data_IF_038459768077
#
_entry.id   IF_038459768077
#
_cell.length_a   1.000
_cell.length_b   1.000
_cell.length_c   1.000
_cell.angle_alpha   90.00
_cell.angle_beta   90.00
_cell.angle_gamma   90.00
#
_symmetry.space_group_name_H-M   'P 1'
#
loop_
_entity.id
_entity.type
_entity.pdbx_description
1 polymer ?
#
# COMPACT_ATOMS: atom_id res chain seq x y z
N UNK A 1 -21.99 2.01 7.25
CA UNK A 1 -21.31 1.51 7.54
C UNK A 1 -19.96 1.24 6.18
N UNK A 2 -18.88 1.44 6.55
CA UNK A 2 -17.94 1.76 5.12
C UNK A 2 -17.52 0.38 4.77
N UNK A 3 -17.63 -0.29 3.39
CA UNK A 3 -17.12 -1.70 3.12
C UNK A 3 -15.25 -1.70 2.82
N UNK A 4 -15.01 -3.08 3.37
CA UNK A 4 -13.74 -2.73 3.08
C UNK A 4 -13.10 -2.28 1.31
N UNK A 5 -13.31 -2.93 0.52
CA UNK A 5 -13.43 -2.04 -0.89
C UNK A 5 -13.07 -0.84 -1.00
N UNK A 6 -13.92 -0.27 0.01
CA UNK A 6 -13.94 1.71 -0.09
C UNK A 6 -12.45 1.95 0.69
N UNK A 7 -12.40 1.31 1.84
CA UNK A 7 -10.98 1.74 2.35
C UNK A 7 -9.68 1.08 1.89
N UNK A 8 -9.79 0.54 0.80
CA UNK A 8 -8.79 -0.16 0.21
C UNK A 8 -8.43 1.01 -1.14
N UNK A 9 -9.41 1.11 -1.57
CA UNK A 9 -9.61 2.09 -2.83
C UNK A 9 -9.29 3.60 -1.98
N UNK A 10 -9.20 4.20 -1.13
CA UNK A 10 -8.86 5.29 -0.22
C UNK A 10 -7.70 5.67 -0.11
N UNK A 11 -7.08 3.67 0.17
CA UNK A 11 -5.73 4.11 0.39
C UNK A 11 -4.80 3.85 -1.06
N UNK A 12 -5.59 3.53 -2.55
CA UNK A 12 -4.49 3.69 -3.41
C UNK A 12 -5.02 4.86 -4.00
N UNK A 13 -5.97 5.76 -3.88
CA UNK A 13 -5.89 7.32 -4.34
C UNK A 13 -4.99 8.01 -3.50
N UNK A 14 -4.74 8.20 -2.71
CA UNK A 14 -3.69 8.25 -1.43
C UNK A 14 -2.40 8.24 -2.11
N UNK A 15 -2.45 7.14 -2.15
CA UNK A 15 -0.54 6.71 -2.68
C UNK A 15 -0.76 7.20 -4.09
N UNK A 16 -1.48 6.78 -4.67
CA UNK A 16 -1.74 7.68 -6.32
C UNK A 16 -1.54 9.16 -6.39
N UNK A 17 -2.20 9.65 -5.53
CA UNK A 17 -1.74 10.98 -5.39
C UNK A 17 -0.14 11.45 -5.07
N UNK A 18 0.00 10.92 -3.71
CA UNK A 18 1.55 10.90 -3.48
C UNK A 18 2.52 10.57 -4.63
N UNK A 19 2.29 9.93 -5.40
CA UNK A 19 3.29 9.00 -6.74
C UNK A 19 3.02 10.32 -7.54
N UNK A 20 2.20 11.04 -8.17
CA UNK A 20 2.18 12.09 -8.76
C UNK A 20 2.37 13.61 -8.38
N UNK A 21 2.48 13.80 -7.26
CA UNK A 21 3.61 14.74 -6.35
C UNK A 21 4.58 14.67 -6.74
N UNK A 22 5.75 13.27 -6.53
CA UNK A 22 6.90 12.84 -7.05
C UNK A 22 7.20 13.26 -8.36
N UNK A 23 6.45 12.85 -9.00
CA UNK A 23 6.57 13.01 -10.55
C UNK A 23 6.46 14.34 -11.00
N UNK A 24 5.96 15.43 -10.20
CA UNK A 24 5.79 16.78 -10.75
C UNK A 24 7.38 17.74 -10.76
N UNK A 25 7.12 18.03 -12.20
CA UNK A 25 8.56 18.86 -12.23
C UNK A 25 8.77 19.84 -11.40
N UNK A 26 7.36 20.74 -11.39
CA UNK A 26 7.68 21.82 -10.51
C UNK A 26 7.42 21.43 -8.80
N UNK A 27 7.11 19.99 -8.35
CA UNK A 27 7.78 19.98 -6.72
C UNK A 27 8.96 20.36 -6.37
N UNK A 28 9.07 21.18 -5.24
CA UNK A 28 10.14 21.77 -4.38
C UNK A 28 10.91 20.22 -3.72
N UNK A 29 12.14 20.57 -3.20
CA UNK A 29 13.12 19.83 -2.77
C UNK A 29 12.06 19.04 -1.35
N UNK A 30 11.78 19.92 -0.99
CA UNK A 30 11.04 19.82 0.72
C UNK A 30 9.62 18.84 0.78
N UNK A 31 8.78 19.05 -1.04
CA UNK A 31 7.90 18.44 -1.19
C UNK A 31 8.12 16.70 -1.39
N UNK A 32 9.28 16.71 -2.66
CA UNK A 32 9.65 15.53 -3.12
C UNK A 32 10.16 14.58 -1.42
N UNK A 33 10.45 15.14 -0.52
CA UNK A 33 11.17 14.64 0.42
C UNK A 33 9.74 14.16 1.43
N UNK A 34 8.77 15.15 1.91
CA UNK A 34 8.09 15.21 2.45
C UNK A 34 7.04 14.01 2.15
N UNK A 35 7.11 13.81 0.91
CA UNK A 35 5.93 12.92 0.03
C UNK A 35 6.42 11.77 -0.18
N UNK A 36 8.04 11.35 0.06
CA UNK A 36 8.72 10.15 -0.18
C UNK A 36 9.13 9.67 1.54
N UNK A 37 9.29 10.27 2.36
CA UNK A 37 9.18 9.65 3.54
C UNK A 37 7.67 9.61 3.77
N UNK A 38 7.07 10.01 3.72
CA UNK A 38 5.21 9.66 3.48
C UNK A 38 4.75 7.83 3.18
N UNK A 39 5.17 7.93 1.57
CA UNK A 39 5.03 6.77 0.87
C UNK A 39 5.86 5.61 1.90
N UNK A 40 6.87 5.90 2.14
CA UNK A 40 7.99 4.69 2.77
C UNK A 40 7.00 4.05 4.26
N UNK A 41 6.04 4.67 4.68
CA UNK A 41 5.19 4.31 6.31
C UNK A 41 3.99 4.05 5.44
N UNK A 42 3.28 4.70 4.55
CA UNK A 42 2.22 4.52 4.30
C UNK A 42 2.33 3.43 3.63
N UNK A 43 2.75 2.70 2.09
CA UNK A 43 2.58 2.25 1.29
C UNK A 43 2.84 0.50 2.55
N UNK A 44 3.47 0.42 3.20
CA UNK A 44 3.64 -1.29 3.53
C UNK A 44 2.46 -1.06 4.52
N UNK A 45 2.21 -0.31 5.45
CA UNK A 45 1.48 -0.34 5.97
C UNK A 45 0.05 -0.73 5.52
N UNK A 46 -0.50 -0.73 4.44
CA UNK A 46 -1.28 -0.59 3.35
C UNK A 46 -1.28 -2.17 3.17
N UNK A 47 -0.13 -2.64 2.33
CA UNK A 47 0.33 -3.73 1.81
C UNK A 47 -0.24 -4.85 2.91
N UNK A 48 0.42 -4.72 4.09
CA UNK A 48 0.38 -5.32 5.47
C UNK A 48 -1.19 -5.81 6.03
N UNK A 49 -1.78 -4.74 5.82
CA UNK A 49 -3.20 -4.16 6.32
C UNK A 49 -4.14 -5.56 5.50
N UNK A 50 -4.04 -5.08 4.06
CA UNK A 50 -4.75 -5.71 3.13
C UNK A 50 -3.93 -7.53 3.35
N UNK A 51 -2.92 -7.98 3.65
CA UNK A 51 -3.02 -9.44 3.58
C UNK A 51 -3.11 -10.25 4.65
N UNK A 52 -2.98 -9.04 6.16
CA UNK A 52 -3.26 -10.02 7.00
C UNK A 52 -5.27 -10.23 7.10
N UNK A 53 -5.17 -9.13 6.64
CA UNK A 53 -7.09 -9.14 6.51
C UNK A 53 -7.79 -10.10 5.52
N UNK A 54 -6.88 -10.34 4.58
CA UNK A 54 -7.57 -11.33 3.79
C UNK A 54 -7.01 -12.67 3.97
N UNK A 55 -5.77 -12.80 4.67
CA UNK A 55 -5.20 -14.08 5.24
C UNK A 55 -6.19 -14.40 6.47
N UNK A 56 -6.37 -13.66 7.43
CA UNK A 56 -7.58 -13.66 8.00
C UNK A 56 -9.13 -14.16 7.80
N UNK A 57 -9.37 -13.59 6.88
CA UNK A 57 -10.45 -14.23 6.17
C UNK A 57 -10.43 -15.51 5.21
N UNK A 58 -9.04 -16.11 4.54
CA UNK A 58 -9.11 -17.53 4.57
C UNK A 58 -8.95 -18.60 5.34
N UNK A 59 -8.64 -18.32 6.51
CA UNK A 59 -8.79 -19.11 8.14
C UNK A 59 -10.34 -19.44 8.07
N UNK A 60 -11.12 -17.94 8.44
CA UNK A 60 -12.55 -18.25 8.63
C UNK A 60 -13.42 -19.31 7.67
N UNK A 61 -13.08 -18.26 6.03
CA UNK A 61 -14.14 -18.86 5.15
C UNK A 61 -13.77 -20.18 4.40
N UNK A 62 -12.85 -20.26 4.14
CA UNK A 62 -12.60 -21.65 3.43
C UNK A 62 -13.11 -21.22 1.62
N UNK A 63 -12.98 -20.18 0.96
CA UNK A 63 -12.97 -19.86 -0.22
C UNK A 63 -12.63 -21.16 -1.36
N UNK A 64 -13.65 -20.82 -2.34
CA UNK A 64 -12.77 -21.78 -3.93
C UNK A 64 -11.59 -21.42 -3.73
N UNK A 65 -10.57 -21.93 -4.65
CA UNK A 65 -9.56 -22.09 -5.04
C UNK A 65 -9.22 -20.92 -5.78
N UNK A 66 -10.08 -20.34 -6.58
CA UNK A 66 -9.98 -19.21 -7.38
C UNK A 66 -9.70 -18.03 -6.47
N UNK A 67 -10.43 -17.92 -5.67
CA UNK A 67 -10.07 -16.90 -4.15
C UNK A 67 -8.63 -16.90 -4.03
N UNK A 68 -8.12 -17.87 -3.03
CA UNK A 68 -6.75 -17.82 -3.08
C UNK A 68 -5.58 -17.61 -3.86
N UNK A 69 -6.16 -17.96 -5.39
CA UNK A 69 -5.19 -17.39 -6.80
C UNK A 69 -5.47 -15.85 -6.40
N UNK A 70 -6.38 -15.16 -6.44
CA UNK A 70 -6.62 -13.64 -6.79
C UNK A 70 -5.93 -13.20 -5.42
N UNK A 71 -6.08 -14.00 -4.39
CA UNK A 71 -4.91 -12.93 -3.20
C UNK A 71 -3.76 -12.89 -3.18
N UNK A 72 -3.06 -14.30 -4.04
CA UNK A 72 -1.84 -14.43 -4.33
C UNK A 72 -1.19 -13.72 -4.96
N UNK A 73 -2.01 -13.14 -6.27
CA UNK A 73 -2.21 -11.95 -7.61
C UNK A 73 -1.52 -10.82 -7.01
N UNK A 74 -2.51 -10.50 -5.48
CA UNK A 74 -2.61 -9.40 -4.57
C UNK A 74 -1.37 -9.05 -4.18
N UNK A 75 -0.88 -9.92 -3.39
CA UNK A 75 0.47 -10.50 -2.24
C UNK A 75 1.84 -10.17 -3.75
N UNK A 76 1.47 -11.00 -4.78
CA UNK A 76 2.55 -10.83 -5.92
C UNK A 76 2.51 -9.35 -6.09
N UNK A 77 1.55 -8.40 -6.24
CA UNK A 77 1.61 -7.04 -7.10
C UNK A 77 2.21 -6.29 -5.68
N UNK A 78 1.63 -6.84 -4.28
CA UNK A 78 2.77 -5.81 -3.27
C UNK A 78 4.51 -5.72 -3.09
N UNK A 79 4.57 -7.21 -3.17
CA UNK A 79 5.98 -7.61 -3.12
C UNK A 79 7.01 -6.99 -4.98
N UNK A 80 6.03 -6.65 -5.94
CA UNK A 80 6.77 -5.88 -7.20
C UNK A 80 6.60 -3.97 -6.96
N UNK A 81 5.20 -3.96 -6.32
CA UNK A 81 5.78 -2.19 -5.40
C UNK A 81 6.23 -1.89 -4.87
N UNK A 82 6.27 -2.78 -3.52
CA UNK A 82 7.31 -2.37 -2.78
C UNK A 82 9.12 -2.51 -2.92
N UNK A 83 9.46 -3.67 -3.59
CA UNK A 83 10.89 -3.52 -4.35
C UNK A 83 11.00 -2.38 -5.57
N UNK A 84 10.01 -1.72 -6.15
CA UNK A 84 9.86 -0.68 -7.00
C UNK A 84 10.19 0.67 -6.31
N UNK A 85 9.35 0.95 -4.87
CA UNK A 85 9.72 1.69 -3.42
C UNK A 85 11.02 1.57 -3.52
N UNK A 86 11.83 0.53 -3.16
CA UNK A 86 12.73 0.34 -2.70
C UNK A 86 13.73 1.40 -3.70
N UNK A 87 13.30 0.86 -4.35
CA UNK A 87 14.44 1.39 -6.02
C UNK A 87 14.45 2.70 -5.52
N UNK A 88 12.84 3.26 -6.03
CA UNK A 88 12.80 4.90 -6.01
C UNK A 88 13.62 5.57 -4.92
N UNK A 89 13.24 5.28 -3.28
CA UNK A 89 14.05 5.85 -2.22
C UNK A 89 15.84 5.41 -2.25
N UNK A 90 16.43 5.33 -3.55
CA UNK A 90 17.80 4.96 -3.55
C UNK A 90 18.34 6.38 -4.95
N UNK A 91 17.31 6.82 -5.59
CA UNK A 91 17.27 7.70 -6.41
C UNK A 91 17.33 9.14 -6.43
N UNK A 92 18.06 9.86 -6.72
CA UNK A 92 18.11 11.17 -5.86
C UNK A 92 17.01 12.21 -6.49
N UNK A 93 15.81 12.85 -5.33
CA UNK A 93 15.02 13.17 -5.64
C UNK A 93 14.88 14.68 -6.87
N UNK A 94 13.80 14.19 -7.74
CA UNK A 94 13.74 15.95 -8.80
C UNK A 94 14.26 15.46 -10.17
N UNK A 95 15.15 14.29 -10.47
CA UNK A 95 15.87 13.76 -11.21
C UNK A 95 14.90 13.34 -12.28
N UNK A 96 15.32 13.13 -13.44
CA UNK A 96 14.09 12.64 -14.69
C UNK A 96 14.00 11.19 -14.41
N UNK A 97 15.04 10.61 -13.86
CA UNK A 97 14.86 8.99 -13.19
C UNK A 97 13.89 8.97 -12.48
N UNK A 98 14.22 9.46 -11.20
CA UNK A 98 13.44 9.97 -10.22
C UNK A 98 11.94 10.22 -10.66
N UNK A 99 11.53 10.74 -10.93
CA UNK A 99 10.23 11.20 -11.86
C UNK A 99 9.77 9.96 -12.90
N UNK A 100 10.52 9.56 -13.49
CA UNK A 100 10.29 8.25 -14.35
C UNK A 100 9.93 6.50 -13.42
N UNK A 101 10.56 6.83 -12.39
CA UNK A 101 10.33 5.80 -11.84
C UNK A 101 9.22 6.15 -10.52
N UNK A 102 9.03 7.17 -9.97
CA UNK A 102 7.48 7.02 -9.55
C UNK A 102 6.55 7.14 -10.35
N UNK A 103 6.12 6.95 -11.62
CA UNK A 103 5.32 6.99 -12.85
C UNK A 103 5.44 5.76 -12.95
N UNK A 104 6.35 4.84 -12.93
CA UNK A 104 6.07 3.53 -12.96
C UNK A 104 5.50 2.61 -11.90
N UNK A 105 6.08 3.17 -10.65
CA UNK A 105 5.38 2.62 -9.16
C UNK A 105 3.64 3.13 -9.20
N UNK A 106 3.51 4.54 -9.49
CA UNK A 106 2.16 4.64 -9.94
C UNK A 106 1.26 3.67 -10.56
N UNK A 107 2.11 3.67 -11.79
CA UNK A 107 1.50 2.48 -13.18
C UNK A 107 1.35 1.18 -12.51
N UNK A 108 1.69 0.99 -11.97
CA UNK A 108 2.02 -0.53 -11.44
C UNK A 108 0.71 -0.75 -9.62
N UNK A 109 0.51 0.50 -8.61
CA UNK A 109 -0.36 0.65 -8.30
C UNK A 109 -1.72 0.99 -8.29
N UNK A 110 -2.15 1.43 -9.59
CA UNK A 110 -2.81 1.73 -10.62
C UNK A 110 -3.41 0.46 -11.28
N UNK A 111 -2.96 -0.14 -11.98
CA UNK A 111 -3.00 -1.51 -12.17
C UNK A 111 -3.35 -2.40 -10.97
N UNK A 112 -2.72 -2.71 -10.22
CA UNK A 112 -3.09 -3.78 -8.87
C UNK A 112 -4.62 -2.92 -8.70
N UNK A 113 -5.06 -1.90 -8.19
CA UNK A 113 -6.32 -1.42 -8.14
C UNK A 113 -6.95 -1.62 -8.55
N UNK A 114 -7.29 -1.33 -10.10
CA UNK A 114 -7.82 -2.04 -11.11
C UNK A 114 -8.49 -3.55 -10.96
N UNK A 115 -7.65 -4.25 -10.71
CA UNK A 115 -7.52 -5.60 -10.85
C UNK A 115 -8.33 -6.37 -9.55
N UNK A 116 -7.74 -5.46 -8.41
CA UNK A 116 -8.79 -5.37 -7.29
C UNK A 116 -10.36 -5.56 -7.38
N UNK A 117 -10.52 -3.90 -7.63
CA UNK A 117 -11.71 -3.60 -7.88
C UNK A 117 -12.54 -4.36 -9.34
N UNK A 118 -11.69 -4.93 -10.47
CA UNK A 118 -12.71 -5.95 -11.41
C UNK A 118 -12.63 -7.40 -11.22
N UNK A 119 -11.84 -8.41 -10.10
CA UNK A 119 -11.49 -8.98 -10.04
C UNK A 119 -12.00 -9.61 -8.40
N UNK A 120 -11.16 -9.29 -7.83
CA UNK A 120 -11.28 -9.40 -5.93
C UNK A 120 -12.47 -9.34 -5.47
N UNK A 121 -13.06 -7.73 -5.66
CA UNK A 121 -14.12 -7.57 -5.15
C UNK A 121 -15.43 -7.71 -5.07
N UNK A 122 -15.80 -8.42 -6.51
CA UNK A 122 -16.81 -9.12 -7.02
C UNK A 122 -16.38 -11.03 -6.29
N UNK A 123 -15.33 -11.26 -6.06
CA UNK A 123 -15.45 -12.42 -5.99
C UNK A 123 -15.09 -12.72 -4.18
N UNK A 124 -15.01 -11.59 -3.56
CA UNK A 124 -15.39 -11.71 -2.01
C UNK A 124 -17.15 -11.50 -1.74
N UNK A 125 -17.65 -10.26 -2.94
CA UNK A 125 -19.24 -10.23 -2.85
C UNK A 125 -19.64 -11.53 -2.86
N UNK A 126 -19.46 -12.60 -4.03
CA UNK A 126 -20.06 -13.32 -4.03
C UNK A 126 -19.68 -15.11 -3.00
N UNK A 127 -18.65 -14.75 -2.58
CA UNK A 127 -17.91 -16.13 -2.02
C UNK A 127 -17.95 -15.85 -0.03
N UNK A 128 -17.86 -14.41 0.23
CA UNK A 128 -17.39 -14.23 1.71
C UNK A 128 -19.34 -13.34 2.29
N UNK A 129 -19.41 -14.94 3.27
CA UNK A 129 -20.68 -14.05 4.16
C UNK A 129 -21.19 -12.55 4.09
N UNK A 130 -22.23 -11.79 3.98
CA UNK A 130 -21.99 -10.71 4.38
C UNK A 130 -21.47 -9.97 5.52
N UNK A 131 -22.62 -11.33 6.28
CA UNK A 131 -22.03 -10.71 7.99
C UNK A 131 -20.33 -10.60 8.27
N UNK A 132 -19.69 -10.92 7.23
CA UNK A 132 -18.03 -11.13 7.87
C UNK A 132 -17.58 -9.65 6.79
N UNK A 133 -18.45 -9.44 6.01
CA UNK A 133 -17.72 -7.50 5.20
C UNK A 133 -17.43 -6.31 6.27
N UNK A 134 -18.29 -6.51 7.20
CA UNK A 134 -18.22 -5.36 8.10
C UNK A 134 -17.00 -5.55 9.28
N UNK A 135 -16.73 -7.05 9.45
CA UNK A 135 -15.29 -7.89 10.00
C UNK A 135 -14.10 -7.14 9.26
N UNK A 136 -14.32 -7.24 7.76
CA UNK A 136 -13.25 -7.73 7.04
C UNK A 136 -12.59 -5.78 7.06
N UNK A 137 -13.62 -5.08 7.04
CA UNK A 137 -13.23 -3.21 7.24
C UNK A 137 -12.83 -2.69 8.39
N UNK A 138 -13.50 -3.84 9.47
CA UNK A 138 -12.78 -3.40 10.80
C UNK A 138 -11.38 -4.23 11.05
N UNK A 139 -11.51 -4.98 10.23
CA UNK A 139 -9.79 -5.81 10.80
C UNK A 139 -8.99 -5.06 9.87
N UNK A 140 -9.22 -4.42 8.34
CA UNK A 140 -8.34 -3.88 7.89
C UNK A 140 -8.52 -2.68 8.57
N UNK A 141 -9.12 -2.08 9.17
CA UNK A 141 -8.45 -0.48 9.67
C UNK A 141 -7.69 -0.64 10.76
N UNK A 142 -7.66 -2.01 11.64
CA UNK A 142 -7.30 -1.94 13.31
C UNK A 142 -5.69 -2.70 12.54
N UNK A 143 -5.95 -3.33 11.71
CA UNK A 143 -4.31 -4.02 10.68
C UNK A 143 -3.66 -2.51 10.43
N UNK A 144 -4.19 -1.56 9.55
CA UNK A 144 -3.43 -0.39 9.05
C UNK A 144 -3.36 0.49 9.82
N UNK A 145 -3.76 0.81 11.27
CA UNK A 145 -3.72 1.09 12.12
C UNK A 145 -2.03 1.08 12.87
N UNK A 146 -2.27 -0.35 13.34
CA UNK A 146 -1.04 -1.07 13.82
C UNK A 146 0.10 -1.41 13.08
N UNK A 147 -0.16 -1.43 11.54
CA UNK A 147 1.07 -1.30 10.99
C UNK A 147 1.66 -0.10 10.60
N UNK A 148 0.68 1.40 10.47
CA UNK A 148 1.24 2.60 10.59
C UNK A 148 2.07 2.51 11.52
N UNK A 149 1.46 2.63 12.93
CA UNK A 149 2.48 2.98 14.55
C UNK A 149 3.82 2.40 14.29
N UNK A 150 3.49 1.18 13.69
CA UNK A 150 4.88 0.59 13.70
C UNK A 150 5.78 0.72 12.95
N UNK A 151 5.62 1.33 11.40
CA UNK A 151 6.33 1.69 10.10
C UNK A 151 6.44 3.34 11.15
N UNK A 152 6.19 3.85 11.83
CA UNK A 152 6.60 5.73 12.09
C UNK A 152 7.80 5.54 13.45
N UNK A 153 7.57 4.28 14.25
CA UNK A 153 8.34 4.03 14.92
C UNK A 153 9.37 3.47 14.74
N UNK A 154 9.45 2.79 13.43
CA UNK A 154 11.05 2.36 12.64
C UNK A 154 11.71 3.52 11.85
N UNK A 155 11.12 4.47 11.45
CA UNK A 155 11.01 5.76 10.88
C UNK A 155 11.86 6.59 12.02
N UNK A 156 11.24 7.11 13.00
CA UNK A 156 12.05 7.93 13.73
C UNK A 156 13.44 7.28 14.90
N UNK A 157 13.33 5.72 14.34
CA UNK A 157 14.48 4.91 15.53
C UNK A 157 15.69 5.42 14.43
N UNK A 158 15.32 5.05 13.27
CA UNK A 158 16.17 4.78 12.18
C UNK A 158 16.94 6.25 11.95
N UNK A 159 15.69 7.55 12.10
CA UNK A 159 16.12 9.05 11.97
C UNK A 159 17.05 9.37 12.87
N UNK A 160 16.69 8.81 14.35
CA UNK A 160 17.66 8.96 15.63
C UNK A 160 19.55 8.25 15.25
N UNK A 161 19.11 7.31 14.86
CA UNK A 161 20.58 6.90 14.53
C UNK A 161 21.18 7.30 13.53
N UNK A 162 20.73 7.73 12.40
CA UNK A 162 21.67 8.33 11.47
C UNK A 162 22.53 9.56 12.26
N UNK A 163 20.94 10.51 13.20
CA UNK A 163 21.82 11.94 13.31
C UNK A 163 23.05 11.70 14.45
N UNK A 164 23.29 10.37 15.21
CA UNK A 164 24.34 10.31 16.24
C UNK A 164 25.60 9.71 14.98
N UNK A 165 25.63 9.49 13.85
CA UNK A 165 26.55 8.96 13.27
C UNK A 165 27.51 10.05 12.36
N UNK A 166 26.60 11.20 12.49
CA UNK A 166 27.11 12.65 11.24
C UNK A 166 28.02 13.71 12.69
N UNK A 167 27.41 13.36 14.02
CA UNK A 167 27.96 13.92 15.05
C UNK A 167 29.79 13.11 15.59
#
# INVERSE_FOLDING_TARGET
MTELGTLVRGDHDDLTHALRVLADPMASAGQLSATLDHLVVTFPAHAEAECLTLHAMLEAVQPPPAVYFLIAQVVAAHLAQESALIALTRLQPGTPRFRDSAVLLGSLIQQHADHELACLQPALVDHVPRTMHEQLAHSYTSERARSLELAEEAARFAQHHARRRSA
#
